data_IF_215097655551
#
_entry.id   IF_215097655551
#
_cell.length_a   1.000
_cell.length_b   1.000
_cell.length_c   1.000
_cell.angle_alpha   90.00
_cell.angle_beta   90.00
_cell.angle_gamma   90.00
#
_symmetry.space_group_name_H-M   'P 1'
#
loop_
_entity.id
_entity.type
_entity.pdbx_description
1 polymer ?
#
# COMPACT_ATOMS: atom_id res chain seq x y z
N UNK A 1 34.68 -9.17 -42.42
CA UNK A 1 33.67 -9.31 -41.03
C UNK A 1 33.83 -7.97 -40.64
N UNK A 2 32.94 -6.83 -40.53
CA UNK A 2 32.63 -5.87 -39.97
C UNK A 2 33.10 -6.09 -38.22
N UNK A 3 33.23 -5.03 -37.78
CA UNK A 3 33.69 -4.51 -36.48
C UNK A 3 32.75 -4.92 -35.39
N UNK A 4 30.91 -4.91 -35.48
CA UNK A 4 29.84 -5.35 -35.39
C UNK A 4 30.12 -7.02 -35.55
N UNK A 5 30.41 -7.43 -36.22
CA UNK A 5 30.14 -8.99 -36.27
C UNK A 5 31.35 -9.51 -35.21
N UNK A 6 32.20 -8.74 -34.77
CA UNK A 6 33.20 -9.42 -34.58
C UNK A 6 32.96 -9.14 -32.70
N UNK A 7 32.49 -8.35 -32.84
CA UNK A 7 32.03 -7.95 -31.22
C UNK A 7 30.41 -8.74 -30.89
N UNK A 8 29.58 -8.85 -31.80
CA UNK A 8 28.54 -10.22 -31.68
C UNK A 8 29.06 -11.55 -31.41
N UNK A 9 29.79 -11.94 -32.24
CA UNK A 9 30.65 -12.94 -32.40
C UNK A 9 31.17 -13.41 -30.81
N UNK A 10 31.92 -12.34 -29.93
CA UNK A 10 32.60 -12.40 -29.05
C UNK A 10 31.38 -12.66 -27.82
N UNK A 11 30.52 -11.92 -28.16
CA UNK A 11 29.75 -12.01 -26.73
C UNK A 11 28.70 -13.01 -26.95
N UNK A 12 28.72 -14.03 -27.88
CA UNK A 12 27.74 -15.28 -27.91
C UNK A 12 28.96 -16.12 -28.02
N UNK A 13 30.12 -15.91 -27.70
CA UNK A 13 31.11 -17.18 -27.00
C UNK A 13 31.08 -17.13 -25.67
N UNK A 14 31.37 -15.94 -24.88
CA UNK A 14 31.38 -15.58 -23.98
C UNK A 14 29.92 -16.11 -23.46
N UNK A 15 28.67 -16.12 -23.41
CA UNK A 15 27.30 -16.22 -23.25
C UNK A 15 27.42 -17.90 -23.20
N UNK A 16 27.89 -18.58 -24.23
CA UNK A 16 28.10 -20.06 -24.16
C UNK A 16 28.84 -20.58 -23.53
N UNK A 17 30.17 -20.18 -22.77
CA UNK A 17 30.55 -20.50 -21.66
C UNK A 17 30.21 -20.19 -20.67
N UNK A 18 29.00 -19.54 -20.09
CA UNK A 18 28.33 -18.69 -19.20
C UNK A 18 27.14 -19.35 -18.43
N UNK A 19 26.64 -19.97 -19.15
CA UNK A 19 24.90 -20.76 -19.38
C UNK A 19 25.43 -22.09 -18.54
N UNK A 20 24.22 -22.90 -18.11
CA UNK A 20 24.33 -24.15 -17.91
C UNK A 20 23.70 -25.06 -19.28
N UNK A 21 24.76 -26.45 -19.20
CA UNK A 21 24.69 -27.26 -20.16
C UNK A 21 22.51 -26.83 -21.09
N UNK A 22 21.96 -26.98 -19.91
CA UNK A 22 20.41 -27.01 -20.35
C UNK A 22 20.05 -26.19 -20.75
N UNK A 23 20.33 -24.94 -20.80
CA UNK A 23 20.29 -23.53 -21.77
C UNK A 23 21.25 -23.51 -23.01
N UNK A 24 22.31 -24.13 -22.99
CA UNK A 24 23.29 -23.92 -24.26
C UNK A 24 22.66 -24.51 -25.45
N UNK A 25 21.63 -25.65 -25.50
CA UNK A 25 21.17 -26.21 -26.36
C UNK A 25 19.82 -25.44 -26.73
N UNK A 26 19.52 -24.40 -25.93
CA UNK A 26 18.40 -23.74 -26.42
C UNK A 26 18.61 -22.67 -27.43
N UNK A 27 19.97 -21.90 -26.75
CA UNK A 27 20.27 -20.98 -27.57
C UNK A 27 21.89 -20.71 -28.22
N UNK A 28 22.45 -21.70 -28.23
CA UNK A 28 23.48 -21.61 -29.65
C UNK A 28 22.89 -21.99 -31.08
N UNK A 29 21.73 -22.28 -31.47
CA UNK A 29 21.26 -22.29 -32.98
C UNK A 29 21.30 -20.24 -32.79
N UNK A 30 21.01 -19.40 -32.28
CA UNK A 30 20.55 -18.06 -32.56
C UNK A 30 21.55 -17.28 -32.83
N UNK A 31 21.09 -16.49 -33.63
CA UNK A 31 22.41 -15.83 -34.67
C UNK A 31 22.62 -14.80 -34.30
N UNK A 32 21.91 -14.42 -33.49
CA UNK A 32 22.90 -12.81 -32.51
C UNK A 32 23.03 -13.11 -31.12
N UNK A 33 23.60 -12.28 -30.56
CA UNK A 33 24.25 -11.88 -29.09
C UNK A 33 23.27 -11.71 -28.33
N UNK A 34 22.33 -10.38 -28.80
CA UNK A 34 21.50 -9.79 -28.75
C UNK A 34 20.11 -10.84 -28.33
N UNK A 35 19.94 -12.37 -29.69
CA UNK A 35 18.70 -13.15 -29.23
C UNK A 35 18.80 -14.41 -28.10
N UNK A 36 20.64 -14.54 -28.30
CA UNK A 36 21.01 -15.33 -27.40
C UNK A 36 20.26 -14.84 -25.77
N UNK A 37 20.73 -13.83 -25.36
CA UNK A 37 20.39 -12.24 -24.18
C UNK A 37 18.96 -13.01 -24.07
N UNK A 38 18.26 -12.19 -25.08
CA UNK A 38 16.54 -12.55 -24.51
C UNK A 38 16.26 -13.94 -24.50
N UNK A 39 16.73 -15.05 -24.72
CA UNK A 39 16.15 -16.15 -24.64
C UNK A 39 16.59 -16.53 -23.21
N UNK A 40 17.77 -16.19 -22.70
CA UNK A 40 18.21 -16.59 -21.46
C UNK A 40 17.27 -15.86 -20.81
N UNK A 41 16.67 -14.46 -20.66
CA UNK A 41 16.28 -13.68 -19.87
C UNK A 41 14.45 -14.18 -19.66
N UNK A 42 14.34 -14.73 -20.95
CA UNK A 42 12.70 -15.26 -21.26
C UNK A 42 12.85 -16.62 -20.36
N UNK A 43 13.63 -17.75 -20.64
CA UNK A 43 14.00 -18.91 -19.89
C UNK A 43 13.64 -18.89 -18.37
N UNK A 44 14.94 -17.33 -17.87
CA UNK A 44 14.67 -17.18 -15.91
C UNK A 44 13.99 -16.25 -16.10
N UNK A 45 13.02 -15.68 -16.84
CA UNK A 45 11.54 -14.86 -16.24
C UNK A 45 10.87 -16.03 -15.47
N UNK A 46 10.22 -15.32 -14.26
CA UNK A 46 9.53 -16.17 -13.41
C UNK A 46 7.90 -16.33 -13.98
N UNK A 47 7.56 -16.56 -15.26
CA UNK A 47 6.99 -16.77 -16.03
C UNK A 47 6.03 -18.14 -15.37
N UNK A 48 6.23 -18.56 -14.25
CA UNK A 48 5.06 -19.23 -13.15
C UNK A 48 3.79 -18.56 -13.18
N UNK A 49 2.84 -18.77 -14.34
CA UNK A 49 1.58 -18.15 -14.05
C UNK A 49 1.21 -18.14 -12.70
N UNK A 50 1.55 -19.73 -11.97
CA UNK A 50 1.74 -19.22 -10.31
C UNK A 50 2.36 -18.49 -9.63
N UNK A 51 3.29 -17.16 -10.47
CA UNK A 51 3.96 -16.16 -9.25
C UNK A 51 3.26 -14.87 -9.65
N UNK A 52 2.45 -14.89 -10.49
CA UNK A 52 1.72 -14.06 -11.30
C UNK A 52 0.76 -13.72 -10.72
N UNK A 53 -0.20 -14.97 -10.42
CA UNK A 53 -1.41 -15.37 -9.93
C UNK A 53 -1.20 -15.12 -8.02
N UNK A 54 0.19 -15.65 -7.48
CA UNK A 54 0.54 -14.83 -6.18
C UNK A 54 0.30 -13.21 -6.03
N UNK A 55 1.01 -13.03 -7.02
CA UNK A 55 0.98 -11.14 -7.23
C UNK A 55 -0.45 -10.31 -6.87
N UNK A 56 -1.04 -11.63 -7.86
CA UNK A 56 -2.70 -10.89 -8.14
C UNK A 56 -3.28 -11.07 -6.61
N UNK A 57 -3.03 -12.30 -6.16
CA UNK A 57 -3.65 -12.90 -4.88
C UNK A 57 -3.19 -11.72 -3.99
N UNK A 58 -2.37 -11.56 -3.71
CA UNK A 58 -1.56 -10.71 -2.92
C UNK A 58 -2.15 -9.21 -3.09
N UNK A 59 -2.82 -9.01 -3.82
CA UNK A 59 -2.87 -7.34 -4.07
C UNK A 59 -4.84 -7.40 -4.00
N UNK A 60 -5.39 -8.51 -4.52
CA UNK A 60 -6.70 -8.34 -3.82
C UNK A 60 -6.46 -8.94 -2.03
N UNK A 61 -5.74 -9.40 -1.10
CA UNK A 61 -6.03 -9.75 0.22
C UNK A 61 -4.72 -8.65 0.85
N UNK A 62 -4.43 -7.75 0.23
CA UNK A 62 -3.70 -6.71 0.64
C UNK A 62 -4.38 -6.04 2.23
N UNK A 63 -4.23 -6.69 3.41
CA UNK A 63 -4.74 -6.07 4.41
C UNK A 63 -3.84 -4.99 5.34
N UNK A 64 -3.72 -3.68 5.46
CA UNK A 64 -3.12 -3.06 6.18
C UNK A 64 -3.27 -2.85 7.57
N UNK A 65 -2.44 -2.48 8.37
CA UNK A 65 -3.06 -2.82 9.92
C UNK A 65 -3.55 -1.28 10.61
N UNK A 66 -4.64 -1.63 11.22
CA UNK A 66 -5.36 -0.30 11.29
C UNK A 66 -4.26 0.85 11.92
N UNK A 67 -4.98 1.90 11.58
CA UNK A 67 -4.12 3.25 11.49
C UNK A 67 -3.30 3.43 10.55
N UNK A 68 -3.35 2.41 9.70
CA UNK A 68 -2.66 2.61 8.34
C UNK A 68 -2.71 3.76 7.59
N UNK A 69 -1.49 4.64 7.28
CA UNK A 69 -1.37 5.60 6.12
C UNK A 69 -1.73 5.45 5.08
N UNK A 70 -2.84 6.46 4.69
CA UNK A 70 -3.09 6.36 3.20
C UNK A 70 -2.50 6.66 2.17
N UNK A 71 -1.38 7.29 2.53
CA UNK A 71 -0.04 7.83 1.12
C UNK A 71 0.58 6.32 1.25
N UNK A 72 1.12 5.78 2.46
CA UNK A 72 1.75 3.73 2.61
C UNK A 72 0.59 2.75 1.69
N UNK A 73 -0.52 3.33 1.82
CA UNK A 73 -1.69 1.82 1.11
C UNK A 73 -1.20 2.21 -0.22
N UNK A 74 -1.72 3.51 -0.56
CA UNK A 74 -2.02 3.77 -2.17
C UNK A 74 -0.27 3.83 -2.67
N UNK A 75 0.61 3.43 -1.99
CA UNK A 75 2.20 3.26 -1.94
C UNK A 75 2.47 1.58 -2.67
N UNK A 76 1.88 0.79 -1.76
CA UNK A 76 2.01 0.13 -2.06
C UNK A 76 1.11 -0.80 -2.87
N UNK A 77 -0.22 -1.09 -3.35
CA UNK A 77 -1.22 -0.96 -4.43
C UNK A 77 -0.20 -0.57 -5.67
N UNK A 78 -0.15 0.66 -5.64
CA UNK A 78 1.35 0.96 -7.16
C UNK A 78 2.01 0.51 -7.44
N UNK A 79 3.25 0.26 -6.26
CA UNK A 79 3.84 -1.02 -6.43
C UNK A 79 3.72 -2.51 -7.12
N UNK A 80 2.72 -3.00 -6.22
CA UNK A 80 2.27 -4.49 -7.05
C UNK A 80 1.14 -4.08 -8.22
N UNK A 81 0.68 -3.02 -8.55
CA UNK A 81 0.39 -3.37 -10.19
C UNK A 81 1.27 -2.93 -10.55
N UNK A 82 2.52 -2.44 -10.63
CA UNK A 82 3.49 -1.54 -11.67
C UNK A 82 4.14 -3.06 -11.74
N UNK A 83 4.47 -4.38 -10.32
CA UNK A 83 5.41 -5.67 -10.86
C UNK A 83 4.83 -6.33 -11.69
N UNK A 84 3.08 -6.17 -11.30
CA UNK A 84 2.47 -7.39 -12.07
C UNK A 84 2.87 -6.75 -13.56
N UNK A 85 2.46 -5.73 -13.75
CA UNK A 85 2.50 -4.82 -14.85
C UNK A 85 4.00 -5.46 -15.98
N UNK A 86 5.06 -5.59 -15.23
CA UNK A 86 6.41 -5.84 -15.25
C UNK A 86 6.45 -6.73 -16.08
N UNK A 87 6.01 -8.12 -15.46
CA UNK A 87 6.34 -9.77 -15.56
C UNK A 87 4.84 -9.74 -16.50
N UNK A 88 3.37 -9.36 -16.54
CA UNK A 88 2.13 -9.62 -17.79
C UNK A 88 1.50 -8.39 -17.48
N UNK A 89 1.44 -7.67 -18.95
CA UNK A 89 0.93 -6.54 -18.79
C UNK A 89 -0.73 -6.20 -18.64
N UNK A 90 -0.88 -8.17 -19.80
CA UNK A 90 -2.59 -8.26 -19.65
C UNK A 90 -3.24 -8.51 -18.44
N UNK A 91 -2.46 -9.00 -17.33
CA UNK A 91 -2.75 -9.10 -16.08
C UNK A 91 -2.91 -7.79 -14.88
N UNK A 92 -2.36 -6.60 -15.81
CA UNK A 92 -2.17 -5.66 -14.74
C UNK A 92 -3.85 -5.06 -13.95
N UNK A 93 -3.64 -4.75 -12.99
CA UNK A 93 -4.69 -4.29 -11.92
C UNK A 93 -4.98 -3.15 -12.32
N UNK A 94 -6.77 -2.21 -12.74
CA UNK A 94 -7.03 -1.42 -13.40
C UNK A 94 -6.78 -0.20 -12.15
N UNK A 95 -6.87 1.19 -12.16
CA UNK A 95 -6.75 2.17 -11.14
C UNK A 95 -8.56 2.10 -10.49
N UNK A 96 -9.50 1.73 -11.02
CA UNK A 96 -10.54 1.62 -10.37
C UNK A 96 -10.25 0.11 -9.32
N UNK A 97 -9.52 -0.44 -9.79
CA UNK A 97 -9.56 -2.28 -9.07
C UNK A 97 -8.68 -1.54 -7.57
N UNK A 98 -7.52 -1.07 -8.03
CA UNK A 98 -6.69 -0.10 -7.05
C UNK A 98 -7.72 0.29 -5.71
N UNK A 99 -8.55 1.47 -6.04
CA UNK A 99 -9.67 2.07 -5.87
C UNK A 99 -10.70 1.24 -4.87
N UNK A 100 -11.14 0.60 -5.40
CA UNK A 100 -11.86 -0.82 -4.87
C UNK A 100 -11.01 -0.93 -3.59
N UNK A 101 -10.18 -2.15 -3.54
CA UNK A 101 -9.26 -2.27 -2.46
C UNK A 101 -8.62 -1.53 -1.40
N UNK A 102 -8.87 0.35 -1.73
CA UNK A 102 -7.90 1.02 -1.03
C UNK A 102 -9.64 1.33 -0.10
N UNK A 103 -10.52 1.61 -0.68
CA UNK A 103 -11.87 1.35 -0.01
C UNK A 103 -12.39 0.48 1.08
N UNK A 104 -12.10 -0.89 0.40
CA UNK A 104 -12.36 -2.28 0.95
C UNK A 104 -11.38 -2.16 2.81
N UNK A 105 -10.43 -2.09 2.19
CA UNK A 105 -9.54 -1.29 3.41
C UNK A 105 -10.01 -0.41 4.85
N UNK A 106 -9.78 0.50 3.95
CA UNK A 106 -10.60 1.59 4.91
C UNK A 106 -12.04 1.62 5.27
N UNK A 107 -12.91 0.95 4.77
CA UNK A 107 -14.27 0.36 5.55
C UNK A 107 -14.30 -0.13 6.65
N UNK A 108 -13.43 -1.13 6.74
CA UNK A 108 -13.40 -2.19 7.49
C UNK A 108 -12.26 -1.58 8.95
N UNK A 109 -11.25 -0.75 8.68
CA UNK A 109 -11.15 -0.14 9.76
C UNK A 109 -11.98 0.38 11.33
N UNK A 110 -11.51 -0.46 12.42
CA UNK A 110 -12.29 -0.47 13.39
C UNK A 110 -12.59 1.12 14.08
N UNK A 111 -12.69 1.70 13.50
CA UNK A 111 -12.72 3.13 14.00
C UNK A 111 -13.91 4.30 13.54
N UNK A 112 -14.17 3.31 12.22
CA UNK A 112 -15.48 3.82 11.51
C UNK A 112 -15.46 5.34 11.03
N UNK A 113 -14.12 5.87 11.17
CA UNK A 113 -14.64 7.42 11.14
C UNK A 113 -14.69 7.62 9.57
N UNK A 114 -13.59 6.98 9.04
CA UNK A 114 -13.37 7.15 7.50
C UNK A 114 -14.96 6.59 6.83
N UNK A 115 -15.91 5.75 7.32
CA UNK A 115 -17.26 5.48 6.77
C UNK A 115 -18.19 6.27 5.83
N UNK A 116 -18.14 7.48 5.94
CA UNK A 116 -18.99 8.47 5.35
C UNK A 116 -18.45 8.59 4.02
N UNK A 117 -17.25 9.13 4.39
CA UNK A 117 -15.97 9.25 2.65
C UNK A 117 -15.49 7.91 1.69
N UNK A 118 -15.98 6.89 2.76
CA UNK A 118 -16.00 5.50 1.87
C UNK A 118 -17.31 5.52 0.87
N UNK A 119 -17.96 5.12 2.12
CA UNK A 119 -19.22 4.89 1.38
C UNK A 119 -19.57 6.40 0.23
N UNK A 120 -20.00 7.07 0.93
CA UNK A 120 -19.59 8.81 -0.35
C UNK A 120 -19.00 8.02 -1.96
N UNK A 121 -17.93 7.96 -1.82
CA UNK A 121 -16.44 7.13 -2.97
C UNK A 121 -17.44 5.46 -3.53
N UNK A 122 -17.40 4.75 -2.88
CA UNK A 122 -18.11 3.73 -3.41
C UNK A 122 -19.72 3.61 -3.83
N UNK A 123 -20.37 4.65 -3.87
CA UNK A 123 -22.01 4.96 -4.63
C UNK A 123 -21.21 5.31 -5.96
N UNK A 124 -20.42 6.31 -6.20
CA UNK A 124 -19.78 7.45 -6.92
C UNK A 124 -18.25 6.52 -7.74
N UNK A 125 -18.92 5.91 -8.62
CA UNK A 125 -17.79 4.79 -9.80
C UNK A 125 -16.93 6.32 -10.53
N UNK A 126 -17.27 7.66 -10.76
CA UNK A 126 -16.43 8.48 -11.29
C UNK A 126 -15.51 8.81 -10.37
N UNK A 127 -15.06 8.77 -9.43
CA UNK A 127 -14.24 8.72 -8.36
C UNK A 127 -12.61 8.20 -8.69
N UNK A 128 -11.77 8.69 -9.38
CA UNK A 128 -10.19 8.20 -9.63
C UNK A 128 -9.66 7.77 -8.16
N UNK A 129 -8.57 6.81 -8.83
CA UNK A 129 -7.88 6.76 -7.15
C UNK A 129 -7.40 7.33 -6.70
N UNK A 130 -6.98 8.22 -7.81
CA UNK A 130 -6.14 9.65 -6.95
C UNK A 130 -7.07 10.65 -6.19
N UNK A 131 -8.22 11.38 -6.43
CA UNK A 131 -9.46 11.51 -5.98
C UNK A 131 -9.57 10.37 -4.71
N UNK A 132 -9.63 9.41 -4.31
CA UNK A 132 -10.06 8.37 -3.08
C UNK A 132 -8.92 8.43 -2.50
N UNK A 133 -7.43 8.63 -2.71
CA UNK A 133 -6.42 8.74 -1.99
C UNK A 133 -6.37 10.07 -0.93
N UNK A 134 -6.87 11.20 -1.86
CA UNK A 134 -7.00 12.60 -1.32
C UNK A 134 -7.98 12.66 -0.70
N UNK A 135 -9.29 12.10 -0.73
CA UNK A 135 -10.14 12.33 0.62
C UNK A 135 -10.34 11.44 2.39
N UNK A 136 -9.67 10.82 1.28
CA UNK A 136 -9.10 9.47 2.69
C UNK A 136 -8.27 10.46 3.20
N UNK A 137 -6.66 11.32 3.03
CA UNK A 137 -5.93 11.46 3.53
C UNK A 137 -6.54 12.97 4.37
N UNK A 138 -7.37 13.65 3.65
CA UNK A 138 -8.04 14.92 4.26
C UNK A 138 -8.82 14.43 5.66
N UNK A 139 -9.84 13.09 5.70
CA UNK A 139 -10.44 12.42 6.52
C UNK A 139 -9.41 12.38 7.83
N UNK A 140 -8.46 11.42 7.27
CA UNK A 140 -7.16 11.18 8.22
C UNK A 140 -6.50 12.41 9.16
N UNK A 141 -6.00 13.10 7.77
CA UNK A 141 -5.80 14.57 8.85
C UNK A 141 -6.99 15.25 9.55
N UNK A 142 -8.54 15.41 9.61
CA UNK A 142 -9.47 15.48 10.29
C UNK A 142 -9.36 15.09 11.83
N UNK A 143 -9.63 13.51 11.37
CA UNK A 143 -9.34 12.99 12.68
C UNK A 143 -8.73 12.73 13.35
N UNK A 144 -7.00 13.15 13.12
CA UNK A 144 -5.62 13.13 14.19
C UNK A 144 -6.00 14.50 14.50
N UNK A 145 -6.45 15.89 14.36
CA UNK A 145 -6.87 17.33 14.58
C UNK A 145 -8.03 17.41 15.84
N UNK A 146 -9.18 16.64 14.91
CA UNK A 146 -10.09 16.13 16.07
C UNK A 146 -10.35 15.47 17.42
N UNK A 147 -8.70 14.22 17.38
CA UNK A 147 -8.27 13.67 18.35
C UNK A 147 -7.31 14.52 19.18
N UNK A 148 -6.43 14.92 18.62
CA UNK A 148 -5.39 16.31 19.34
C UNK A 148 -5.88 17.09 20.22
N UNK A 149 -7.42 17.35 19.40
CA UNK A 149 -8.28 18.50 20.53
C UNK A 149 -8.94 17.80 21.69
N UNK A 150 -9.67 16.48 20.89
CA UNK A 150 -9.78 15.86 22.45
C UNK A 150 -8.95 15.46 23.59
N UNK A 151 -7.40 15.17 23.11
CA UNK A 151 -6.84 14.69 24.20
C UNK A 151 -6.37 16.13 25.18
N UNK A 152 -6.30 17.26 24.18
CA UNK A 152 -6.19 18.68 24.91
C UNK A 152 -7.28 18.66 25.86
N UNK A 153 -8.52 19.08 25.65
CA UNK A 153 -9.46 19.39 26.38
C UNK A 153 -9.47 18.04 27.09
N UNK A 154 -9.30 16.94 27.34
CA UNK A 154 -9.03 16.26 28.45
C UNK A 154 -8.01 15.91 29.51
N UNK A 155 -6.87 16.38 28.95
CA UNK A 155 -5.60 16.94 29.74
C UNK A 155 -5.96 18.33 30.68
N UNK A 156 -6.66 19.29 29.74
CA UNK A 156 -7.05 20.72 30.55
C UNK A 156 -7.93 20.32 31.25
N UNK A 157 -8.76 19.66 31.28
CA UNK A 157 -10.23 19.60 32.15
C UNK A 157 -9.35 18.74 33.82
N UNK A 158 -8.52 17.73 33.39
CA UNK A 158 -7.75 17.07 34.70
C UNK A 158 -7.42 18.89 35.10
N UNK A 159 -6.34 19.82 34.80
CA UNK A 159 -6.06 20.82 35.40
C UNK A 159 -6.70 21.81 35.73
N UNK A 160 -8.35 21.76 35.26
CA UNK A 160 -9.26 22.33 36.35
C UNK A 160 -9.83 21.54 36.48
N UNK A 161 -9.48 20.72 37.19
CA UNK A 161 -10.17 19.73 38.34
C UNK A 161 -8.96 20.54 39.46
N UNK A 162 -9.69 21.84 39.81
CA UNK A 162 -9.58 22.55 41.04
C UNK A 162 -10.41 22.10 42.74
N UNK A 163 -9.88 21.90 43.18
CA UNK A 163 -10.60 21.14 44.43
C UNK A 163 -11.38 21.43 44.43
N UNK A 164 -12.96 20.78 44.33
CA UNK A 164 -14.08 21.35 44.44
C UNK A 164 -14.39 21.99 45.78
N UNK A 165 -14.03 23.09 46.29
CA UNK A 165 -14.24 23.67 47.45
C UNK A 165 -15.56 24.07 48.00
N UNK A 166 -16.19 23.08 48.92
CA UNK A 166 -17.89 22.75 49.64
C UNK A 166 -18.15 24.45 49.85
N UNK A 167 -19.28 24.67 49.14
CA UNK A 167 -19.46 26.09 49.53
C UNK A 167 -20.12 26.43 50.90
N UNK A 168 -20.47 25.60 51.69
CA UNK A 168 -21.31 25.24 52.58
C UNK A 168 -20.29 25.54 53.91
N UNK A 169 -18.77 24.63 53.55
CA UNK A 169 -17.98 24.46 55.07
C UNK A 169 -16.14 24.58 54.82
N UNK A 170 -16.68 25.13 52.98
CA UNK A 170 -15.02 25.88 52.71
C UNK A 170 -13.79 24.46 52.58
N UNK A 171 -14.60 23.14 53.28
CA UNK A 171 -12.86 21.70 53.08
C UNK A 171 -13.24 21.29 51.54
N UNK A 172 -12.11 21.06 50.94
CA UNK A 172 -11.87 20.57 49.24
C UNK A 172 -12.41 18.78 49.57
N UNK A 173 -12.80 18.69 48.37
CA UNK A 173 -13.31 17.16 47.70
C UNK A 173 -14.41 16.29 48.77
N UNK A 174 -15.22 17.32 49.00
CA UNK A 174 -16.46 16.52 49.40
C UNK A 174 -17.84 17.40 49.12
N UNK A 175 -19.22 16.65 48.74
CA UNK A 175 -20.79 17.44 48.85
C UNK A 175 -21.33 18.03 50.16
N UNK A 176 -22.46 18.35 49.94
CA UNK A 176 -22.61 19.07 50.53
C UNK A 176 -23.45 17.78 52.07
N UNK A 177 -23.88 17.07 50.92
CA UNK A 177 -24.31 16.04 51.77
C UNK A 177 -23.89 15.07 52.71
N UNK A 178 -22.30 15.30 52.59
CA UNK A 178 -21.02 14.57 53.35
C UNK A 178 -20.55 15.47 54.33
N UNK A 179 -20.99 17.11 54.19
CA UNK A 179 -20.78 17.66 55.40
C UNK A 179 -21.36 17.48 56.72
N UNK A 180 -22.25 16.68 57.10
CA UNK A 180 -22.92 16.23 58.30
C UNK A 180 -22.50 15.09 59.03
N UNK A 181 -22.42 14.05 58.10
CA UNK A 181 -20.89 12.68 58.77
C UNK A 181 -19.94 13.39 59.33
#
# INVERSE_FOLDING_TARGET
MSSTQLVDNNIKSAILQLVPEELYHIIEALPTAFQMWNAIAAYYQPNSEVYVNGLIKEFWSLNFESGADVDECATELTKLQSKIASLDPSKRPSDLSKRNCLLDHFETECNGFHNGAVSFMKLNSHVSFFEAVNLIRDSQRNYLKYNQKAVANFANSRKDMTMKICSFCGRNNHTHETCFE
#
